data_IF_919392050945
#
_entry.id   IF_919392050945
#
_cell.length_a   1.000
_cell.length_b   1.000
_cell.length_c   1.000
_cell.angle_alpha   90.00
_cell.angle_beta   90.00
_cell.angle_gamma   90.00
#
_symmetry.space_group_name_H-M   'P 1'
#
loop_
_entity.id
_entity.type
_entity.pdbx_description
1 polymer ?
#
# COMPACT_ATOMS: atom_id res chain seq x y z
N UNK A 1 25.60 -80.52 19.97
CA UNK A 1 24.81 -79.45 21.50
C UNK A 1 24.23 -78.50 20.57
N UNK A 2 23.77 -77.98 20.25
CA UNK A 2 23.31 -76.78 20.00
C UNK A 2 23.72 -75.69 19.07
N UNK A 3 23.57 -75.31 17.80
CA UNK A 3 23.71 -74.66 16.66
C UNK A 3 23.12 -73.27 17.52
N UNK A 4 23.25 -72.30 18.21
CA UNK A 4 22.71 -71.48 18.31
C UNK A 4 22.65 -70.01 17.57
N UNK A 5 21.54 -69.45 16.38
CA UNK A 5 21.67 -68.99 15.66
C UNK A 5 21.36 -67.69 16.67
N UNK A 6 22.63 -66.55 15.96
CA UNK A 6 22.43 -64.91 16.35
C UNK A 6 22.05 -64.21 15.52
N UNK A 7 20.73 -64.24 15.79
CA UNK A 7 20.12 -63.05 14.49
C UNK A 7 19.86 -62.11 14.98
N UNK A 8 21.13 -61.32 14.07
CA UNK A 8 21.49 -59.85 14.24
C UNK A 8 20.32 -58.59 13.75
N UNK A 9 19.59 -58.46 14.89
CA UNK A 9 18.63 -57.19 15.02
C UNK A 9 19.52 -55.87 14.84
N UNK A 10 18.93 -55.61 13.60
CA UNK A 10 19.44 -53.99 13.48
C UNK A 10 18.29 -53.40 13.45
N UNK A 11 18.70 -52.56 15.34
CA UNK A 11 17.62 -51.55 15.53
C UNK A 11 18.10 -50.10 14.89
N UNK A 12 16.94 -49.75 13.29
CA UNK A 12 17.12 -48.36 12.73
C UNK A 12 16.34 -47.73 13.88
N UNK A 13 17.04 -46.97 14.40
CA UNK A 13 16.35 -45.62 14.86
C UNK A 13 16.25 -44.68 13.75
N UNK A 14 15.10 -44.15 13.47
CA UNK A 14 14.54 -43.39 12.69
C UNK A 14 14.36 -42.08 14.01
N UNK A 15 15.46 -41.27 13.60
CA UNK A 15 14.90 -39.40 14.00
C UNK A 15 14.40 -38.81 13.20
N UNK A 16 13.09 -38.83 13.70
CA UNK A 16 13.00 -37.67 13.22
C UNK A 16 13.07 -35.91 13.18
N UNK A 17 14.33 -35.37 12.54
CA UNK A 17 14.48 -33.99 12.26
C UNK A 17 13.09 -33.60 12.31
N UNK A 18 12.68 -33.19 13.22
CA UNK A 18 11.54 -31.78 12.95
C UNK A 18 12.09 -30.51 12.02
N UNK A 19 11.17 -30.42 10.85
CA UNK A 19 12.38 -29.00 10.26
C UNK A 19 11.81 -28.17 10.40
N UNK A 20 12.11 -27.00 11.05
CA UNK A 20 11.92 -25.58 11.27
C UNK A 20 11.89 -25.15 10.17
N UNK A 21 10.64 -24.62 9.49
CA UNK A 21 10.86 -23.41 8.60
C UNK A 21 11.61 -21.91 8.81
N UNK A 22 12.83 -22.27 8.37
CA UNK A 22 13.36 -21.10 7.88
C UNK A 22 13.28 -20.15 7.05
N UNK A 23 12.31 -19.69 7.40
CA UNK A 23 12.12 -18.32 5.84
C UNK A 23 14.09 -17.75 5.59
N UNK A 24 14.52 -18.11 5.20
CA UNK A 24 15.56 -17.68 4.37
C UNK A 24 15.17 -17.40 2.62
N UNK A 25 15.46 -15.51 3.32
CA UNK A 25 15.61 -14.54 2.51
C UNK A 25 17.14 -14.59 1.70
N UNK A 26 17.21 -15.27 0.53
CA UNK A 26 18.16 -16.22 -0.11
C UNK A 26 18.90 -15.14 -0.80
N UNK A 27 18.14 -13.72 -1.33
CA UNK A 27 18.25 -13.04 -2.25
C UNK A 27 17.78 -11.38 -1.63
N UNK A 28 18.07 -10.45 -1.74
CA UNK A 28 17.82 -9.19 -1.71
C UNK A 28 18.39 -8.16 -2.49
N UNK A 29 17.95 -7.89 -3.45
CA UNK A 29 19.06 -6.91 -4.37
C UNK A 29 18.70 -5.37 -4.06
N UNK A 30 19.36 -4.98 -3.11
CA UNK A 30 19.12 -3.53 -2.83
C UNK A 30 19.96 -3.01 -4.13
N UNK A 31 18.68 -2.39 -5.00
CA UNK A 31 18.84 -1.70 -5.51
C UNK A 31 19.53 -0.42 -5.37
N UNK A 32 20.00 0.48 -6.22
CA UNK A 32 20.23 2.30 -5.40
C UNK A 32 19.79 3.30 -5.30
N UNK A 33 18.37 2.81 -4.82
CA UNK A 33 17.38 3.62 -4.98
C UNK A 33 17.49 4.09 -3.15
N UNK A 34 18.50 5.03 -2.91
CA UNK A 34 18.04 5.58 -1.96
C UNK A 34 18.50 7.09 -1.96
N UNK A 35 17.44 7.93 -1.78
CA UNK A 35 17.22 9.59 -1.98
C UNK A 35 18.25 10.33 -1.00
N UNK A 36 18.42 11.54 -0.95
CA UNK A 36 18.72 12.59 -0.02
C UNK A 36 18.29 14.11 -0.35
N UNK A 37 16.83 13.82 0.30
CA UNK A 37 15.94 15.21 0.17
C UNK A 37 16.66 16.53 1.25
N UNK A 38 17.19 17.84 0.68
CA UNK A 38 17.67 19.28 1.60
C UNK A 38 16.59 19.94 1.27
N UNK A 39 16.11 20.36 2.50
CA UNK A 39 15.17 21.76 2.57
C UNK A 39 15.42 22.84 3.47
N UNK A 40 16.19 23.50 3.08
CA UNK A 40 17.13 24.73 4.26
C UNK A 40 17.80 23.77 5.24
N UNK A 41 17.67 24.04 6.20
CA UNK A 41 18.62 23.58 6.85
C UNK A 41 18.51 22.09 7.68
N UNK A 42 17.55 21.56 6.80
CA UNK A 42 16.81 19.77 6.83
C UNK A 42 17.38 19.16 6.01
N UNK A 43 18.23 17.85 6.19
CA UNK A 43 18.38 17.01 5.51
C UNK A 43 18.04 15.55 5.88
N UNK A 44 17.73 14.94 4.80
CA UNK A 44 16.78 13.58 4.90
C UNK A 44 17.21 12.06 3.87
N UNK A 45 18.27 11.70 4.68
CA UNK A 45 18.90 10.64 3.95
C UNK A 45 17.84 9.75 4.25
N UNK A 46 17.11 8.45 3.16
CA UNK A 46 16.33 7.34 3.23
C UNK A 46 17.08 6.26 1.73
N UNK A 47 16.41 4.89 2.72
CA UNK A 47 16.97 3.89 1.80
C UNK A 47 15.41 3.02 1.67
N UNK A 48 15.53 2.29 0.56
CA UNK A 48 13.94 1.72 0.36
C UNK A 48 14.38 0.04 1.69
N UNK A 49 13.33 0.15 2.12
CA UNK A 49 13.22 -1.44 3.11
C UNK A 49 13.93 -1.00 4.35
N UNK A 50 13.79 0.35 5.05
CA UNK A 50 13.54 0.30 6.47
C UNK A 50 12.31 0.51 6.59
N UNK A 51 11.91 -0.86 7.48
CA UNK A 51 10.83 -0.86 7.84
C UNK A 51 9.67 0.27 8.64
N UNK A 52 8.96 0.56 7.76
CA UNK A 52 7.89 1.50 8.64
C UNK A 52 7.49 1.27 9.75
N UNK A 53 7.64 0.68 10.85
CA UNK A 53 7.21 0.72 11.66
C UNK A 53 6.07 1.37 12.02
N UNK A 54 4.91 1.39 12.70
CA UNK A 54 3.69 2.21 12.59
C UNK A 54 4.06 3.02 13.75
N UNK A 55 5.23 3.54 13.96
CA UNK A 55 5.71 4.62 15.04
C UNK A 55 6.39 5.65 14.12
N UNK A 56 5.93 6.60 14.28
CA UNK A 56 6.68 7.81 14.25
C UNK A 56 8.27 7.80 14.85
N UNK A 57 9.24 8.05 13.87
CA UNK A 57 10.83 8.10 14.12
C UNK A 57 10.85 9.09 14.84
N UNK A 58 10.70 9.34 16.08
CA UNK A 58 11.27 10.05 16.62
C UNK A 58 12.46 10.91 17.10
N UNK A 59 12.76 12.43 16.77
CA UNK A 59 14.16 12.89 17.47
C UNK A 59 14.27 14.20 17.71
N UNK A 60 14.60 14.44 19.20
CA UNK A 60 14.24 15.74 19.35
C UNK A 60 12.62 16.21 19.16
N UNK A 61 12.39 17.51 18.33
CA UNK A 61 11.34 18.02 18.02
C UNK A 61 10.45 17.83 16.67
N UNK A 62 11.59 16.75 16.43
CA UNK A 62 11.22 15.95 15.14
C UNK A 62 10.52 14.55 14.99
N UNK A 63 9.08 15.03 13.95
CA UNK A 63 9.04 13.42 13.84
C UNK A 63 8.68 12.91 12.45
N UNK A 64 9.42 12.01 11.98
CA UNK A 64 9.39 11.76 10.66
C UNK A 64 7.88 10.96 10.53
N UNK A 65 6.82 10.78 10.10
CA UNK A 65 5.85 10.70 9.40
C UNK A 65 5.96 9.90 8.42
N UNK A 66 6.36 8.34 8.36
CA UNK A 66 6.54 7.37 6.90
C UNK A 66 5.17 6.96 6.17
N UNK A 67 4.90 7.19 4.94
CA UNK A 67 4.04 6.42 4.46
C UNK A 67 4.25 6.14 2.20
N UNK A 68 3.29 5.92 2.25
CA UNK A 68 2.89 6.11 0.45
C UNK A 68 2.46 7.38 0.44
N UNK A 69 2.93 7.98 -0.56
CA UNK A 69 2.45 9.18 -0.73
C UNK A 69 1.17 8.91 -1.73
N UNK A 70 0.31 8.69 -1.38
CA UNK A 70 -1.05 8.12 -1.02
C UNK A 70 -1.98 9.78 -2.08
N UNK A 71 -1.03 10.55 -1.73
CA UNK A 71 -1.39 11.97 -2.24
C UNK A 71 -0.29 12.73 -3.03
N UNK A 72 0.60 12.37 -4.25
CA UNK A 72 0.83 13.32 -5.40
C UNK A 72 -0.72 13.58 -5.48
N UNK A 73 -1.63 14.28 -5.34
CA UNK A 73 -2.24 15.13 -6.31
C UNK A 73 -1.69 14.74 -7.80
N UNK A 74 -2.26 14.07 -8.51
CA UNK A 74 -1.78 13.95 -9.78
C UNK A 74 -2.58 15.01 -10.35
N UNK A 75 -2.08 15.75 -11.27
CA UNK A 75 -2.48 17.39 -11.61
C UNK A 75 -4.20 17.22 -11.70
N UNK A 76 -4.84 18.32 -10.73
CA UNK A 76 -5.92 18.50 -10.98
C UNK A 76 -6.76 19.05 -12.11
N UNK A 77 -6.55 18.34 -13.17
CA UNK A 77 -6.87 18.41 -14.16
C UNK A 77 -8.10 17.11 -14.68
N UNK A 78 -8.62 16.49 -13.39
CA UNK A 78 -9.75 15.91 -13.63
C UNK A 78 -10.38 15.70 -12.77
N UNK A 79 -10.63 16.90 -12.17
CA UNK A 79 -11.97 17.10 -10.73
C UNK A 79 -13.37 15.96 -11.58
N UNK A 80 -13.86 15.05 -10.72
CA UNK A 80 -14.84 14.60 -11.35
C UNK A 80 -14.97 12.94 -12.46
N UNK A 81 -13.57 12.97 -12.56
CA UNK A 81 -13.04 11.45 -13.22
C UNK A 81 -12.63 10.37 -12.14
N UNK A 82 -13.83 9.99 -11.34
CA UNK A 82 -14.20 9.34 -10.06
C UNK A 82 -13.79 7.96 -10.82
N UNK A 83 -13.97 7.04 -11.76
CA UNK A 83 -13.06 5.87 -12.06
C UNK A 83 -11.46 5.58 -12.68
N UNK A 84 -11.11 7.23 -12.72
CA UNK A 84 -9.54 7.08 -13.54
C UNK A 84 -9.19 7.01 -14.45
N UNK A 85 -10.36 6.63 -15.95
CA UNK A 85 -10.16 6.57 -16.67
C UNK A 85 -9.68 7.84 -17.72
N UNK A 86 -10.02 9.36 -17.40
CA UNK A 86 -9.05 10.35 -18.04
C UNK A 86 -10.63 10.76 -18.61
N UNK A 87 -11.84 10.65 -18.26
CA UNK A 87 -12.52 11.15 -18.74
C UNK A 87 -14.19 11.24 -18.02
N UNK A 88 -14.28 12.70 -17.85
CA UNK A 88 -15.77 12.92 -16.94
C UNK A 88 -16.79 12.34 -17.44
N UNK A 89 -17.35 11.60 -17.59
CA UNK A 89 -18.82 10.98 -17.99
C UNK A 89 -20.01 10.93 -17.36
N UNK A 90 -20.80 9.63 -17.79
CA UNK A 90 -21.65 9.02 -17.34
C UNK A 90 -21.10 7.92 -16.68
N UNK A 91 -20.03 7.11 -16.51
CA UNK A 91 -19.45 6.01 -15.74
C UNK A 91 -18.80 6.53 -14.14
N UNK A 92 -18.71 7.97 -13.91
CA UNK A 92 -18.31 8.92 -13.15
C UNK A 92 -19.23 8.92 -12.09
N UNK A 93 -20.51 9.24 -12.83
CA UNK A 93 -22.36 9.75 -12.32
C UNK A 93 -22.51 8.60 -12.23
N UNK A 94 -22.52 7.29 -12.44
CA UNK A 94 -22.66 6.34 -11.92
C UNK A 94 -22.19 5.73 -10.11
N UNK A 95 -20.70 6.30 -10.26
CA UNK A 95 -19.70 6.18 -8.96
C UNK A 95 -20.61 7.01 -7.83
N UNK A 96 -20.83 8.23 -7.96
CA UNK A 96 -21.27 9.23 -7.49
C UNK A 96 -22.48 8.66 -7.17
N UNK A 97 -23.40 8.17 -7.60
CA UNK A 97 -25.00 7.92 -7.52
C UNK A 97 -24.82 6.85 -6.65
N UNK A 98 -24.15 5.70 -6.59
CA UNK A 98 -23.98 4.61 -5.85
C UNK A 98 -23.39 4.87 -4.45
N UNK A 99 -23.08 5.98 -4.04
CA UNK A 99 -22.54 6.54 -3.15
C UNK A 99 -23.27 7.53 -2.33
N UNK A 100 -24.37 8.01 -2.90
CA UNK A 100 -25.03 9.31 -2.50
C UNK A 100 -25.35 9.55 -0.98
N UNK A 101 -25.59 10.35 -0.64
CA UNK A 101 -25.72 10.38 0.44
C UNK A 101 -25.46 9.26 2.10
N UNK A 102 -24.23 8.98 1.15
CA UNK A 102 -23.31 8.40 2.03
C UNK A 102 -21.81 8.93 3.04
N UNK A 103 -21.30 8.47 3.61
CA UNK A 103 -19.83 9.09 4.42
C UNK A 103 -19.13 8.01 3.99
N UNK A 104 -17.51 8.23 2.79
CA UNK A 104 -17.13 7.68 2.37
C UNK A 104 -15.52 7.80 3.00
N UNK A 105 -14.41 7.23 2.71
CA UNK A 105 -13.39 8.06 2.79
C UNK A 105 -12.75 9.30 2.05
N UNK A 106 -12.47 10.45 2.46
CA UNK A 106 -12.15 11.65 1.40
C UNK A 106 -11.77 11.35 0.09
N UNK A 107 -11.94 11.83 -0.57
CA UNK A 107 -11.81 11.72 -2.32
C UNK A 107 -12.18 10.68 -2.96
N UNK A 108 -12.82 9.78 -2.44
CA UNK A 108 -13.20 7.82 -2.85
C UNK A 108 -14.59 8.15 -2.76
N UNK A 109 -15.36 6.89 -4.39
CA UNK A 109 -16.51 6.24 -4.32
C UNK A 109 -17.20 7.72 -4.40
N UNK A 110 -16.62 8.37 -5.43
CA UNK A 110 -17.81 9.82 -6.03
C UNK A 110 -17.89 11.14 -5.23
N UNK A 111 -16.71 10.96 -4.10
CA UNK A 111 -16.48 12.33 -2.68
C UNK A 111 -15.42 13.17 -3.67
N UNK A 112 -15.88 13.89 -4.46
CA UNK A 112 -14.90 14.61 -5.38
C UNK A 112 -14.36 15.72 -4.85
N UNK A 113 -15.35 16.49 -3.55
CA UNK A 113 -14.25 17.66 -3.04
C UNK A 113 -13.95 17.18 -1.63
N UNK A 114 -14.19 15.51 -1.06
CA UNK A 114 -12.99 15.22 -0.34
C UNK A 114 -13.32 15.34 1.08
N UNK A 115 -14.96 16.22 0.88
CA UNK A 115 -15.34 16.44 2.73
C UNK A 115 -15.81 14.95 3.20
N UNK A 116 -15.51 14.06 2.46
CA UNK A 116 -15.89 12.64 3.28
C UNK A 116 -17.46 12.37 3.37
N UNK A 117 -18.72 12.78 2.67
CA UNK A 117 -19.72 12.68 2.37
C UNK A 117 -20.04 13.29 0.87
N UNK A 118 -20.70 11.77 -0.04
CA UNK A 118 -21.16 12.23 -0.99
C UNK A 118 -22.91 12.87 -1.22
N UNK A 119 -22.31 14.21 -1.79
CA UNK A 119 -23.68 15.39 -1.61
C UNK A 119 -23.89 16.08 -3.19
N UNK A 120 -24.51 17.23 -2.58
CA UNK A 120 -25.06 17.87 -4.12
C UNK A 120 -23.73 18.66 -4.44
N UNK A 121 -22.75 18.74 -3.58
CA UNK A 121 -21.70 19.66 -4.23
C UNK A 121 -20.52 18.77 -5.10
N UNK A 122 -20.51 17.25 -4.66
CA UNK A 122 -19.47 16.35 -5.55
C UNK A 122 -20.37 16.64 -6.85
N UNK A 123 -21.78 16.49 -6.96
CA UNK A 123 -22.75 16.38 -8.31
C UNK A 123 -21.97 18.04 -8.94
N UNK A 124 -22.12 18.80 -8.51
CA UNK A 124 -21.58 20.17 -9.02
C UNK A 124 -20.59 20.19 -9.43
N UNK A 125 -19.86 19.93 -8.76
CA UNK A 125 -18.09 19.35 -9.44
C UNK A 125 -18.11 18.52 -10.51
N UNK A 126 -18.71 17.32 -10.37
CA UNK A 126 -18.64 16.73 -11.66
C UNK A 126 -19.44 17.15 -12.76
N UNK A 127 -19.90 17.93 -12.63
CA UNK A 127 -20.70 18.39 -13.55
C UNK A 127 -20.11 19.49 -14.83
N UNK A 128 -19.52 20.20 -13.58
CA UNK A 128 -18.14 21.65 -14.15
C UNK A 128 -17.57 20.84 -14.80
N UNK A 129 -16.88 19.32 -14.71
CA UNK A 129 -16.28 18.98 -15.78
C UNK A 129 -16.43 18.17 -16.79
N UNK A 130 -17.81 18.30 -16.90
CA UNK A 130 -18.25 17.10 -18.05
C UNK A 130 -17.83 16.81 -19.16
N UNK A 131 -17.72 15.86 -19.86
CA UNK A 131 -17.34 15.96 -20.90
C UNK A 131 -16.02 16.26 -21.33
N UNK A 132 -15.26 16.47 -19.99
CA UNK A 132 -13.79 17.25 -20.31
C UNK A 132 -12.66 15.41 -20.06
N UNK A 133 -11.80 15.51 -20.46
CA UNK A 133 -11.00 14.56 -20.80
C UNK A 133 -9.37 15.24 -20.38
N UNK A 134 -8.73 14.50 -19.44
CA UNK A 134 -7.36 15.08 -18.81
C UNK A 134 -6.18 14.13 -19.11
N UNK A 135 -4.95 14.45 -19.91
CA UNK A 135 -4.26 13.35 -20.84
C UNK A 135 -2.67 14.17 -20.10
#
# INVERSE_FOLDING_TARGET
>A
MTRMHLALMVLTGAATVAAHAQYALITSTIAPGGGHITSGDYELTATIGQTVSPMALGGGDYILSSGFIAQIPVPSDCAGDADGDGSVNFADLEILLEAWATSVPPGTNGDIDGSGFVDFTDLAELLEYWGTSCD
#
